data_IF_306991317548
#
_entry.id   IF_306991317548
#
_cell.length_a   1.000
_cell.length_b   1.000
_cell.length_c   1.000
_cell.angle_alpha   90.00
_cell.angle_beta   90.00
_cell.angle_gamma   90.00
#
_symmetry.space_group_name_H-M   'P 1'
#
loop_
_entity.id
_entity.type
_entity.pdbx_description
1 polymer ?
#
# COMPACT_ATOMS: atom_id res chain seq x y z
N UNK A 1 -18.20 -13.22 25.56
CA UNK A 1 -17.96 -12.09 25.12
C UNK A 1 -17.12 -11.57 24.03
N UNK A 2 -17.31 -12.01 22.80
CA UNK A 2 -16.41 -11.45 21.44
C UNK A 2 -15.61 -9.90 22.03
N UNK A 3 -14.47 -10.45 21.87
CA UNK A 3 -13.04 -9.34 22.60
C UNK A 3 -13.01 -8.81 21.14
N UNK A 4 -13.67 -7.64 20.85
CA UNK A 4 -13.14 -7.06 20.47
C UNK A 4 -12.14 -6.38 20.05
N UNK A 5 -10.99 -7.18 19.75
CA UNK A 5 -10.04 -6.45 19.20
C UNK A 5 -10.13 -5.01 18.54
N UNK A 6 -9.31 -4.28 19.46
CA UNK A 6 -9.05 -2.85 18.92
C UNK A 6 -7.74 -3.32 18.14
N UNK A 7 -8.18 -3.10 17.06
CA UNK A 7 -7.05 -3.37 16.11
C UNK A 7 -6.37 -2.63 16.16
N UNK A 8 -5.10 -2.01 16.22
CA UNK A 8 -4.14 -1.28 16.48
C UNK A 8 -4.03 -0.71 15.31
N UNK A 9 -3.79 1.17 15.67
CA UNK A 9 -4.07 1.60 14.73
C UNK A 9 -2.78 2.14 13.84
N UNK A 10 -3.11 1.53 12.83
CA UNK A 10 -2.05 0.77 12.07
C UNK A 10 -2.00 2.66 10.90
N UNK A 11 -0.83 3.16 10.81
CA UNK A 11 -0.44 4.38 9.53
C UNK A 11 -0.93 4.05 8.37
N UNK A 12 -1.57 4.39 7.71
CA UNK A 12 -1.83 4.25 6.28
C UNK A 12 -1.36 5.31 5.43
N UNK A 13 -0.94 5.19 4.07
CA UNK A 13 -0.41 5.91 3.42
C UNK A 13 -0.85 5.11 2.16
N UNK A 14 -0.36 6.29 1.09
CA UNK A 14 -1.35 6.19 -0.47
C UNK A 14 -0.05 5.40 -1.21
N UNK A 15 -0.35 4.29 -2.26
CA UNK A 15 0.44 3.68 -2.88
C UNK A 15 -0.56 3.32 -4.42
N UNK A 16 0.18 3.24 -5.30
CA UNK A 16 -0.35 2.47 -6.68
C UNK A 16 1.12 1.55 -7.02
N UNK A 17 0.21 0.50 -8.00
CA UNK A 17 1.27 -0.25 -8.75
C UNK A 17 2.54 0.80 -9.38
N UNK A 18 3.87 0.04 -9.35
CA UNK A 18 4.88 0.59 -10.00
C UNK A 18 4.84 0.97 -11.52
N UNK A 19 4.35 -0.14 -11.92
CA UNK A 19 3.99 -0.54 -13.02
C UNK A 19 2.86 -0.57 -13.89
N UNK A 20 2.87 0.51 -14.85
CA UNK A 20 0.95 0.33 -15.52
C UNK A 20 0.64 -1.30 -16.38
N UNK A 21 -0.20 -1.89 -15.94
CA UNK A 21 -0.11 -3.01 -15.99
C UNK A 21 0.18 -4.14 -14.86
N UNK A 22 0.98 -3.64 -14.31
CA UNK A 22 0.79 -4.57 -12.60
C UNK A 22 0.19 -5.57 -11.83
N UNK A 23 -0.44 -5.98 -11.46
CA UNK A 23 -1.14 -6.67 -10.79
C UNK A 23 -1.26 -6.78 -9.07
N UNK A 24 -1.08 -6.14 -8.12
CA UNK A 24 -0.82 -6.18 -6.80
C UNK A 24 -2.12 -5.80 -6.22
N UNK A 25 -2.20 -7.95 -6.01
CA UNK A 25 -3.59 -7.57 -5.27
C UNK A 25 -3.59 -7.52 -3.45
N UNK A 26 -4.79 -7.00 -2.87
CA UNK A 26 -5.06 -6.83 -1.78
C UNK A 26 -5.31 -7.93 -0.99
N UNK A 27 -4.35 -8.69 0.13
CA UNK A 27 -4.45 -9.80 0.72
C UNK A 27 -5.78 -9.96 1.44
N UNK A 28 -6.89 -8.88 1.52
CA UNK A 28 -7.61 -9.41 2.46
C UNK A 28 -9.19 -8.79 1.33
N UNK A 29 -9.16 -7.99 0.40
CA UNK A 29 -10.27 -7.53 -0.55
C UNK A 29 -9.74 -8.62 -1.74
N UNK A 30 -8.61 -9.14 -2.03
CA UNK A 30 -8.12 -9.93 -3.47
C UNK A 30 -8.33 -8.76 -4.55
N UNK A 31 -8.47 -7.68 -4.05
CA UNK A 31 -9.11 -6.79 -5.18
C UNK A 31 -7.65 -6.14 -6.13
N UNK A 32 -7.44 -5.82 -7.26
CA UNK A 32 -6.40 -4.69 -7.52
C UNK A 32 -6.15 -3.99 -7.27
N UNK A 33 -4.82 -3.42 -6.90
CA UNK A 33 -4.74 -1.89 -6.81
C UNK A 33 -4.95 -1.05 -7.48
N UNK A 34 -5.98 -0.10 -7.39
CA UNK A 34 -5.71 1.68 -8.26
C UNK A 34 -4.59 1.90 -9.11
N UNK A 35 -5.00 2.14 -10.28
CA UNK A 35 -3.57 2.40 -11.18
C UNK A 35 -3.80 4.12 -10.71
N UNK A 36 -4.13 4.74 -10.15
CA UNK A 36 -4.37 6.07 -9.88
C UNK A 36 -3.79 5.89 -8.35
N UNK A 37 -3.65 4.71 -8.03
CA UNK A 37 -3.33 4.75 -6.46
C UNK A 37 -4.64 4.54 -5.52
N UNK A 38 -4.17 4.14 -4.13
CA UNK A 38 -5.33 3.65 -3.04
C UNK A 38 -4.52 3.92 -1.41
N UNK A 39 -5.32 4.56 -0.51
CA UNK A 39 -4.75 4.52 0.64
C UNK A 39 -4.90 3.34 1.44
N UNK A 40 -4.06 2.27 1.72
CA UNK A 40 -3.71 1.00 2.69
C UNK A 40 -3.09 1.03 3.62
N UNK A 41 -3.13 0.46 4.39
CA UNK A 41 -2.54 0.16 5.42
C UNK A 41 -0.79 -0.14 5.73
N UNK A 42 -0.35 0.59 6.36
CA UNK A 42 1.34 0.62 6.46
C UNK A 42 1.80 -1.03 7.38
N UNK A 43 1.15 -1.89 6.45
CA UNK A 43 1.36 -3.08 7.12
C UNK A 43 2.75 -3.92 6.61
N UNK A 44 3.29 -5.22 7.00
CA UNK A 44 4.35 -5.88 6.67
C UNK A 44 3.73 -6.01 4.82
N UNK A 45 2.72 -6.55 4.90
CA UNK A 45 2.47 -6.97 3.28
C UNK A 45 2.66 -5.85 2.30
N UNK A 46 2.51 -4.68 2.38
CA UNK A 46 2.46 -3.50 1.69
C UNK A 46 3.86 -2.66 1.49
N UNK A 47 4.83 -2.88 2.78
CA UNK A 47 6.12 -2.73 3.24
C UNK A 47 6.87 -3.06 2.32
N UNK A 48 6.46 -4.56 2.05
CA UNK A 48 7.32 -5.91 1.76
C UNK A 48 7.15 -5.55 -0.09
N UNK A 49 5.41 -5.21 -0.35
CA UNK A 49 5.86 -5.05 -1.96
C UNK A 49 6.32 -3.15 -2.26
N UNK A 50 6.36 -2.45 -1.22
CA UNK A 50 7.01 -1.03 -1.38
C UNK A 50 8.68 -1.81 -1.97
N UNK A 51 9.30 -2.41 -0.86
CA UNK A 51 10.61 -3.05 -1.14
C UNK A 51 11.17 -4.04 -2.48
N UNK A 52 9.79 -4.85 -2.85
CA UNK A 52 9.86 -5.58 -4.09
C UNK A 52 10.12 -4.61 -5.04
N UNK A 53 9.59 -2.96 -5.18
CA UNK A 53 9.56 -2.27 -6.06
C UNK A 53 8.17 -2.86 -6.43
N UNK A 54 7.08 -3.12 -6.60
CA UNK A 54 6.04 -3.72 -7.10
C UNK A 54 5.20 -2.41 -6.75
N UNK A 55 4.83 -1.97 -5.90
CA UNK A 55 4.16 -0.85 -5.18
C UNK A 55 5.00 0.81 -5.23
N UNK A 56 4.58 1.65 -5.24
CA UNK A 56 5.11 3.31 -4.75
C UNK A 56 4.50 3.87 -4.00
N UNK A 57 4.79 4.57 -3.25
CA UNK A 57 4.41 5.40 -2.27
C UNK A 57 4.20 6.69 -2.92
N UNK A 58 2.74 7.14 -3.50
CA UNK A 58 2.49 8.60 -4.20
C UNK A 58 3.05 9.64 -2.94
N UNK A 59 2.66 9.59 -1.65
CA UNK A 59 3.43 10.91 -0.77
C UNK A 59 4.73 10.63 -1.03
N UNK A 60 5.35 9.49 -0.69
CA UNK A 60 6.81 9.83 -0.88
C UNK A 60 7.61 10.48 -2.49
N UNK A 61 6.72 9.84 -2.95
CA UNK A 61 7.51 9.98 -4.55
C UNK A 61 7.53 11.40 -4.80
N UNK A 62 6.61 12.44 -4.26
CA UNK A 62 6.57 13.74 -4.63
C UNK A 62 7.73 14.38 -3.50
N UNK A 63 8.44 13.61 -2.65
CA UNK A 63 9.02 13.81 -2.22
C UNK A 63 10.86 13.85 -2.36
N UNK A 64 10.68 12.75 -3.22
CA UNK A 64 12.40 12.41 -3.76
C UNK A 64 12.07 12.36 -5.06
N UNK A 65 12.08 13.77 -5.85
CA UNK A 65 12.38 14.42 -7.04
C UNK A 65 13.30 15.22 -6.43
N UNK A 66 14.50 15.12 -5.95
CA UNK A 66 15.73 15.88 -6.23
C UNK A 66 17.32 15.33 -5.49
N UNK A 67 17.52 15.08 -6.57
CA UNK A 67 19.23 14.84 -6.89
C UNK A 67 20.21 13.79 -7.13
#
# INVERSE_FOLDING_TARGET
MDKQVEKPKVPTFKIKPATKGLIVKDPITREPLKAVGEVKPRNAYWLRRLAEESVVDIDKTAKKETK
#
